data_IF_447060335395
#
_entry.id   IF_447060335395
#
_cell.length_a   1.000
_cell.length_b   1.000
_cell.length_c   1.000
_cell.angle_alpha   90.00
_cell.angle_beta   90.00
_cell.angle_gamma   90.00
#
_symmetry.space_group_name_H-M   'P 1'
#
loop_
_entity.id
_entity.type
_entity.pdbx_description
1 polymer ?
#
# COMPACT_ATOMS: atom_id res chain seq x y z
N UNK A 1 -7.69 2.65 18.56
CA UNK A 1 -7.33 2.94 17.19
C UNK A 1 -6.31 2.22 16.60
N UNK A 2 -6.62 1.78 15.58
CA UNK A 2 -5.39 0.43 15.13
C UNK A 2 -4.28 0.98 14.51
N UNK A 3 -3.21 0.36 14.57
CA UNK A 3 -1.93 1.42 14.52
C UNK A 3 -2.22 0.93 12.49
N UNK A 4 -1.76 1.46 11.48
CA UNK A 4 -1.27 0.77 10.50
C UNK A 4 0.16 1.55 10.13
N UNK A 5 1.44 0.44 9.85
CA UNK A 5 2.75 0.99 9.90
C UNK A 5 2.93 0.89 8.26
N UNK A 6 3.94 1.71 7.85
CA UNK A 6 4.17 1.56 6.72
C UNK A 6 5.64 1.32 6.40
N UNK A 7 6.33 0.56 5.35
CA UNK A 7 7.46 0.21 5.03
C UNK A 7 7.86 0.67 3.69
N UNK A 8 8.97 1.61 3.25
CA UNK A 8 9.18 1.75 1.73
C UNK A 8 10.25 0.35 1.52
N UNK A 9 10.09 0.78 -0.05
CA UNK A 9 10.91 -0.35 -0.37
C UNK A 9 11.13 -0.17 -1.54
N UNK A 10 11.55 -0.17 -3.03
CA UNK A 10 12.37 0.44 -3.78
C UNK A 10 12.71 -1.44 -5.09
N UNK A 11 11.54 -1.41 -5.81
CA UNK A 11 11.84 -2.18 -6.79
C UNK A 11 12.97 -2.27 -7.58
N UNK A 12 13.34 -4.03 -7.80
CA UNK A 12 15.10 -3.95 -8.36
C UNK A 12 15.02 -3.65 -9.98
N UNK A 13 15.59 -3.18 -10.64
CA UNK A 13 15.98 -2.88 -11.93
C UNK A 13 16.29 -1.70 -12.62
N UNK A 14 16.55 -1.09 -13.37
CA UNK A 14 16.69 0.13 -14.27
C UNK A 14 15.64 1.06 -14.40
N UNK A 15 14.10 0.53 -13.99
CA UNK A 15 13.85 1.13 -13.94
C UNK A 15 12.45 1.09 -11.98
N UNK A 16 13.51 0.95 -11.60
CA UNK A 16 12.88 0.89 -10.12
C UNK A 16 11.49 2.01 -9.48
N UNK A 17 10.50 1.00 -8.86
CA UNK A 17 9.34 2.00 -8.81
C UNK A 17 9.70 1.64 -7.02
N UNK A 18 9.66 3.27 -6.71
CA UNK A 18 9.23 3.02 -5.43
C UNK A 18 7.75 2.39 -4.84
N UNK A 19 7.75 1.83 -3.87
CA UNK A 19 6.73 0.85 -2.62
C UNK A 19 6.69 1.27 -1.57
N UNK A 20 5.66 0.98 -0.77
CA UNK A 20 5.21 1.14 0.45
C UNK A 20 4.05 0.22 0.85
N UNK A 21 4.68 -0.79 1.82
CA UNK A 21 3.93 -1.99 2.36
C UNK A 21 3.16 -1.19 3.36
N UNK A 22 1.83 -1.42 3.52
CA UNK A 22 0.97 -1.15 4.58
C UNK A 22 0.69 -2.60 4.77
N UNK A 23 0.99 -2.49 6.40
CA UNK A 23 0.66 -3.78 7.27
C UNK A 23 -0.08 -2.90 9.23
N UNK A 24 -0.54 -4.16 9.19
CA UNK A 24 -1.18 -3.30 10.81
C UNK A 24 -0.79 -4.75 11.75
N UNK A 25 -0.59 -5.06 13.26
CA UNK A 25 -0.52 -5.92 13.99
C UNK A 25 -1.80 -6.94 14.22
N UNK A 26 -3.00 -6.34 13.46
CA UNK A 26 -4.47 -6.66 13.96
C UNK A 26 -4.92 -7.31 12.81
N UNK A 27 -4.61 -8.55 12.28
CA UNK A 27 -4.79 -9.31 11.32
C UNK A 27 -6.99 -9.94 11.02
N UNK A 28 -7.48 -9.37 12.24
CA UNK A 28 -8.86 -9.99 12.11
C UNK A 28 -9.57 -8.58 12.52
N UNK A 29 -10.25 -8.63 11.37
CA UNK A 29 -11.86 -7.69 12.04
C UNK A 29 -12.95 -8.42 13.00
N UNK A 30 -13.97 -7.66 12.92
CA UNK A 30 -14.98 -8.51 13.33
C UNK A 30 -16.06 -9.15 12.74
N UNK A 31 -16.01 -9.15 11.48
CA UNK A 31 -16.59 -9.64 10.18
C UNK A 31 -15.57 -11.47 10.08
N UNK A 32 -16.25 -12.68 9.66
CA UNK A 32 -16.38 -13.58 9.28
C UNK A 32 -16.94 -13.68 8.24
N UNK A 33 -16.36 -14.73 6.79
CA UNK A 33 -16.96 -15.04 6.02
C UNK A 33 -17.71 -16.49 6.28
N UNK A 34 -18.64 -16.81 5.37
CA UNK A 34 -19.70 -17.54 5.55
C UNK A 34 -19.22 -19.07 5.91
N UNK A 35 -18.27 -19.40 5.47
CA UNK A 35 -17.07 -20.35 5.64
C UNK A 35 -16.15 -20.24 6.91
N UNK A 36 -16.36 -19.16 7.99
CA UNK A 36 -15.81 -19.11 9.27
C UNK A 36 -14.46 -18.34 9.19
N UNK A 37 -14.04 -17.73 7.83
CA UNK A 37 -12.96 -17.44 7.53
C UNK A 37 -12.52 -15.69 8.17
N UNK A 38 -12.10 -15.37 9.26
CA UNK A 38 -11.82 -13.84 9.39
C UNK A 38 -11.78 -13.18 7.99
N UNK A 39 -12.34 -11.74 7.97
CA UNK A 39 -12.24 -10.77 7.14
C UNK A 39 -10.77 -9.87 7.57
N UNK A 40 -10.35 -9.47 6.64
CA UNK A 40 -9.07 -8.36 6.87
C UNK A 40 -10.13 -7.19 7.53
N UNK A 41 -9.06 -6.75 8.09
CA UNK A 41 -10.02 -5.08 8.23
C UNK A 41 -9.96 -4.12 8.00
N UNK A 42 -9.15 -3.99 6.75
CA UNK A 42 -8.93 -3.17 5.57
C UNK A 42 -10.14 -3.46 4.43
N UNK A 43 -10.80 -5.15 4.64
CA UNK A 43 -10.92 -5.71 2.98
C UNK A 43 -12.15 -4.57 2.00
N UNK A 44 -12.94 -4.13 3.08
CA UNK A 44 -13.87 -2.68 2.84
C UNK A 44 -13.11 -2.18 2.19
N UNK A 45 -12.16 -1.52 2.81
CA UNK A 45 -11.43 -0.47 2.05
C UNK A 45 -10.48 -0.90 0.77
N UNK A 46 -10.16 -1.94 0.52
CA UNK A 46 -9.55 -2.55 -0.82
C UNK A 46 -10.56 -3.03 -1.74
N UNK A 47 -11.42 -3.76 -1.18
CA UNK A 47 -12.72 -3.88 -2.03
C UNK A 47 -13.66 -2.63 -2.84
N UNK A 48 -13.20 -1.23 -1.86
CA UNK A 48 -14.62 -0.09 -2.13
C UNK A 48 -13.38 0.92 -3.22
N UNK A 49 -11.74 0.62 -2.68
CA UNK A 49 -10.23 1.30 -3.18
C UNK A 49 -10.11 1.09 -4.28
N UNK A 50 -10.57 -0.10 -5.10
CA UNK A 50 -9.93 -0.19 -6.81
C UNK A 50 -8.64 -1.05 -6.39
N UNK A 51 -8.10 -1.75 -5.47
CA UNK A 51 -6.70 -2.35 -5.24
C UNK A 51 -7.26 -3.42 -5.88
N UNK A 52 -5.97 -4.09 -6.89
CA UNK A 52 -6.12 -5.29 -7.61
C UNK A 52 -5.28 -6.19 -6.81
N UNK A 53 -5.34 -7.92 -6.93
CA UNK A 53 -4.39 -8.79 -6.62
C UNK A 53 -3.18 -8.20 -6.85
N UNK A 54 -1.80 -9.02 -6.36
CA UNK A 54 -0.36 -8.47 -6.40
C UNK A 54 -0.18 -9.18 -7.66
N UNK A 55 -0.82 -10.40 -8.17
CA UNK A 55 -0.37 -11.16 -9.51
C UNK A 55 -1.63 -10.74 -10.66
N UNK A 56 -2.41 -9.46 -10.25
CA UNK A 56 -3.07 -9.00 -11.48
C UNK A 56 -2.60 -7.84 -11.73
N UNK A 57 -1.39 -7.77 -12.86
CA UNK A 57 -0.70 -6.21 -12.80
C UNK A 57 -1.19 -5.59 -13.77
N UNK A 58 -2.04 -6.53 -15.08
CA UNK A 58 -2.95 -5.90 -15.54
C UNK A 58 -4.08 -4.69 -14.77
N UNK A 59 -4.26 -4.92 -13.61
CA UNK A 59 -5.29 -4.70 -12.62
C UNK A 59 -5.41 -3.47 -12.21
N UNK A 60 -3.53 -3.58 -12.02
CA UNK A 60 -2.81 -1.88 -10.55
C UNK A 60 -1.78 -1.43 -11.51
N UNK A 61 -1.40 -1.66 -12.72
CA UNK A 61 -0.42 -1.03 -13.29
C UNK A 61 -1.01 0.00 -13.95
N UNK A 62 -2.33 0.69 -13.84
CA UNK A 62 -2.76 2.26 -14.19
C UNK A 62 -3.08 2.68 -12.69
N UNK A 63 -2.84 4.23 -13.03
CA UNK A 63 -2.56 5.15 -11.83
C UNK A 63 -4.03 5.15 -11.35
N UNK A 64 -4.76 4.75 -9.78
CA UNK A 64 -6.34 4.37 -9.43
C UNK A 64 -6.92 5.97 -9.25
N UNK A 65 -7.88 5.85 -10.02
CA UNK A 65 -9.06 6.73 -10.06
C UNK A 65 -9.14 7.22 -8.35
N UNK A 66 -8.86 8.70 -8.58
CA UNK A 66 -9.40 9.50 -6.88
C UNK A 66 -8.42 8.85 -6.17
N UNK A 67 -7.27 8.39 -6.00
CA UNK A 67 -6.37 8.46 -5.05
C UNK A 67 -4.95 9.33 -5.56
N UNK A 68 -4.11 9.38 -4.63
CA UNK A 68 -3.20 10.83 -4.57
C UNK A 68 -2.12 10.66 -3.26
N UNK A 69 -1.11 10.40 -3.52
CA UNK A 69 0.13 10.29 -2.77
C UNK A 69 0.97 11.71 -2.63
N UNK A 70 1.02 12.06 -1.02
CA UNK A 70 2.47 13.19 -1.00
C UNK A 70 3.37 12.85 0.18
N UNK A 71 4.86 13.02 -0.53
CA UNK A 71 5.87 13.15 0.09
C UNK A 71 6.57 13.70 0.21
N UNK A 72 6.73 14.49 1.74
CA UNK A 72 7.72 15.43 1.99
C UNK A 72 8.73 15.84 2.53
N UNK A 73 10.11 16.44 1.82
CA UNK A 73 11.07 15.41 1.58
C UNK A 73 11.97 15.94 3.48
N UNK A 74 11.33 17.14 4.10
CA UNK A 74 11.48 17.81 4.60
C UNK A 74 11.62 17.32 6.46
N UNK A 75 10.82 17.13 6.69
CA UNK A 75 10.33 15.79 7.39
C UNK A 75 9.76 14.55 7.44
N UNK A 76 9.93 13.57 6.44
CA UNK A 76 9.84 12.23 6.07
C UNK A 76 8.74 11.97 6.15
N UNK A 77 7.35 12.72 5.97
CA UNK A 77 6.15 12.68 5.66
C UNK A 77 5.40 11.81 4.53
N UNK A 78 4.78 10.91 4.78
CA UNK A 78 4.21 10.19 3.62
C UNK A 78 2.47 10.46 4.13
N UNK A 79 1.37 11.21 3.01
CA UNK A 79 0.32 11.10 3.23
C UNK A 79 -0.32 10.45 2.16
N UNK A 80 -1.57 9.80 1.96
CA UNK A 80 -2.17 9.10 1.29
C UNK A 80 -3.66 8.84 1.17
N UNK A 81 -4.19 8.93 0.15
CA UNK A 81 -5.24 9.27 0.67
C UNK A 81 -6.53 8.66 -0.80
N UNK A 82 -7.23 7.78 -1.13
CA UNK A 82 -8.25 7.40 -1.56
C UNK A 82 -9.69 7.46 -1.40
N UNK A 83 -10.54 7.06 -2.41
CA UNK A 83 -11.96 7.33 -2.72
C UNK A 83 -12.63 6.99 -1.42
N UNK A 84 -13.73 7.57 -0.51
CA UNK A 84 -14.88 6.96 0.31
C UNK A 84 -14.53 6.32 1.40
N UNK A 85 -14.07 4.99 2.09
CA UNK A 85 -13.63 4.63 2.91
C UNK A 85 -12.46 4.84 3.12
N UNK A 86 -11.34 5.17 2.37
CA UNK A 86 -9.43 4.43 1.97
C UNK A 86 -9.82 6.56 2.15
N UNK A 87 -10.66 7.26 2.72
CA UNK A 87 -9.80 8.85 2.84
C UNK A 87 -9.07 8.61 4.00
N UNK A 88 -8.33 9.71 3.72
CA UNK A 88 -7.23 9.73 4.92
C UNK A 88 -6.55 8.23 5.54
N UNK A 89 -6.63 7.07 3.93
CA UNK A 89 -5.49 6.17 4.37
C UNK A 89 -4.48 5.96 5.00
N UNK A 90 -3.33 6.61 4.64
CA UNK A 90 -2.04 6.80 5.45
C UNK A 90 -1.58 8.08 5.95
N UNK A 91 -0.99 8.59 7.30
CA UNK A 91 -0.58 9.79 7.10
C UNK A 91 1.00 9.71 8.60
N UNK A 92 2.06 9.54 7.89
CA UNK A 92 3.18 9.40 9.43
C UNK A 92 4.48 9.22 8.78
N UNK A 93 5.41 9.07 9.57
CA UNK A 93 7.14 8.77 9.26
C UNK A 93 7.32 7.62 8.35
N UNK A 94 7.90 8.08 7.27
CA UNK A 94 8.07 6.42 6.09
C UNK A 94 9.45 5.99 6.48
N UNK A 95 10.05 6.56 7.05
CA UNK A 95 11.93 6.46 6.72
C UNK A 95 12.23 5.85 5.46
N UNK A 96 12.08 6.71 4.62
CA UNK A 96 12.66 6.81 3.30
C UNK A 96 13.99 6.82 2.96
N UNK A 97 15.03 5.62 2.29
CA UNK A 97 16.10 5.47 2.07
C UNK A 97 16.48 6.71 0.69
N UNK A 98 17.45 6.98 0.58
CA UNK A 98 18.14 7.79 -0.83
C UNK A 98 17.76 7.31 -1.97
N UNK A 99 17.23 5.81 -2.33
CA UNK A 99 17.31 5.52 -3.13
C UNK A 99 15.78 5.01 -3.29
N UNK A 100 14.98 4.93 -2.46
CA UNK A 100 13.77 5.07 -2.51
C UNK A 100 13.34 6.54 -2.79
N UNK A 101 13.89 8.15 -2.63
CA UNK A 101 13.45 8.87 -2.66
C UNK A 101 13.90 9.46 -4.11
N UNK A 102 14.85 9.15 -4.74
CA UNK A 102 15.43 9.12 -5.96
C UNK A 102 14.17 8.48 -6.85
N UNK A 103 13.87 7.37 -6.36
CA UNK A 103 12.74 6.64 -7.34
C UNK A 103 11.45 7.40 -7.46
N UNK A 104 10.72 7.90 -6.23
CA UNK A 104 9.89 8.59 -6.50
C UNK A 104 9.76 9.82 -6.92
N UNK A 105 11.00 10.03 -7.08
CA UNK A 105 11.60 11.89 -7.28
C UNK A 105 11.27 11.60 -9.16
N UNK A 106 11.45 10.69 -9.37
CA UNK A 106 12.20 10.04 -11.05
C UNK A 106 10.65 9.91 -11.52
N UNK A 107 9.91 9.13 -10.77
CA UNK A 107 8.88 8.30 -11.19
C UNK A 107 7.01 8.81 -11.05
N UNK A 108 7.63 9.73 -10.15
CA UNK A 108 6.17 10.37 -9.42
C UNK A 108 5.08 9.59 -9.03
N UNK A 109 5.19 8.64 -8.90
CA UNK A 109 4.46 7.28 -9.07
C UNK A 109 4.44 6.55 -7.86
N UNK A 110 3.81 5.68 -7.20
CA UNK A 110 4.17 4.73 -5.71
C UNK A 110 2.91 3.74 -5.96
N UNK A 111 3.74 2.66 -5.48
CA UNK A 111 3.32 1.09 -5.62
C UNK A 111 2.36 0.77 -4.20
N UNK A 112 0.95 1.12 -3.46
CA UNK A 112 0.84 0.71 -2.29
C UNK A 112 0.88 -0.49 -2.83
N UNK A 113 1.10 -1.40 -1.64
CA UNK A 113 1.10 -2.88 -1.54
C UNK A 113 0.76 -3.32 -0.14
N UNK A 114 -0.67 -4.05 0.04
CA UNK A 114 -1.72 -4.22 1.08
C UNK A 114 -1.46 -6.08 1.39
N UNK A 115 -1.77 -6.34 2.49
CA UNK A 115 -1.65 -7.71 2.98
C UNK A 115 -2.06 -7.84 4.38
N UNK A 116 -2.83 -8.88 4.92
CA UNK A 116 -3.09 -9.73 6.33
C UNK A 116 -1.92 -10.41 6.60
N UNK A 117 -0.71 -9.54 6.63
CA UNK A 117 0.43 -9.70 6.95
C UNK A 117 1.30 -8.90 8.44
N UNK A 118 1.75 -9.63 9.53
CA UNK A 118 2.04 -8.45 10.26
C UNK A 118 3.99 -8.14 9.54
N UNK A 119 4.35 -8.29 8.53
CA UNK A 119 5.82 -7.63 8.69
C UNK A 119 5.56 -8.12 7.03
N UNK A 120 6.68 -7.17 6.54
CA UNK A 120 6.66 -7.12 5.22
C UNK A 120 7.34 -8.46 4.37
N UNK A 121 7.84 -8.96 5.12
CA UNK A 121 8.93 -10.01 4.92
C UNK A 121 7.90 -11.31 4.49
N UNK A 122 6.65 -11.07 5.33
CA UNK A 122 5.45 -12.26 4.79
C UNK A 122 4.99 -11.84 3.58
N UNK A 123 5.08 -10.83 2.96
CA UNK A 123 4.06 -10.67 1.59
C UNK A 123 4.55 -12.15 1.04
N UNK A 124 5.49 -12.12 0.40
CA UNK A 124 5.50 -13.42 -0.65
C UNK A 124 4.53 -14.44 -0.52
N UNK A 125 4.30 -14.81 0.87
CA UNK A 125 3.42 -15.60 1.56
C UNK A 125 2.03 -15.43 1.21
N UNK A 126 2.04 -14.04 1.51
CA UNK A 126 0.61 -13.45 1.13
C UNK A 126 0.63 -13.01 -0.46
N UNK A 127 1.07 -13.27 -1.24
CA UNK A 127 0.94 -13.34 -2.96
C UNK A 127 0.60 -14.71 -3.19
N UNK A 128 1.77 -15.90 -2.66
CA UNK A 128 1.02 -17.35 -3.03
C UNK A 128 -0.23 -17.65 -2.68
N UNK A 129 -0.58 -17.34 -1.12
CA UNK A 129 -2.03 -16.99 -0.70
C UNK A 129 -3.32 -16.51 -1.54
N UNK A 130 -2.70 -15.65 -2.35
CA UNK A 130 -4.01 -14.64 -3.09
C UNK A 130 -4.68 -14.10 -2.40
N UNK A 131 -3.74 -13.53 -1.13
CA UNK A 131 -4.21 -12.34 -0.16
C UNK A 131 -3.50 -10.96 -0.52
N UNK A 132 -2.53 -10.65 -1.34
CA UNK A 132 -1.87 -9.68 -1.50
C UNK A 132 -2.20 -8.76 -1.99
N UNK A 133 -2.84 -7.15 -2.39
CA UNK A 133 -3.04 -6.58 -2.95
C UNK A 133 -2.22 -5.55 -3.31
N UNK A 134 -2.49 -4.85 -4.63
CA UNK A 134 -1.32 -3.78 -5.21
C UNK A 134 -2.65 -2.43 -5.71
N UNK A 135 -1.75 -0.87 -5.72
CA UNK A 135 -2.41 -0.34 -5.86
C UNK A 135 -1.51 0.83 -6.62
N UNK A 136 -0.98 1.50 -8.05
CA UNK A 136 -0.57 2.60 -8.91
C UNK A 136 -0.88 3.83 -8.24
N UNK A 137 -0.45 4.82 -7.65
CA UNK A 137 -0.53 6.04 -7.17
C UNK A 137 -0.02 7.28 -7.66
N UNK A 138 -0.77 8.10 -8.18
CA UNK A 138 0.44 9.08 -8.42
C UNK A 138 0.80 9.84 -7.22
N UNK A 139 1.95 9.97 -7.23
CA UNK A 139 2.62 10.94 -6.09
C UNK A 139 3.91 12.06 -6.08
N UNK A 140 3.30 12.71 -5.28
CA UNK A 140 3.78 14.23 -5.76
C UNK A 140 5.04 14.55 -4.27
N UNK A 141 6.43 14.42 -4.93
CA UNK A 141 7.31 15.10 -4.04
C UNK A 141 7.74 16.04 -3.70
N UNK A 142 7.53 16.34 -2.49
CA UNK A 142 7.54 17.92 -1.95
C UNK A 142 8.99 18.58 -0.67
#
# INVERSE_FOLDING_TARGET
>A
MITMYAWPSTADGPDALPMVHFTTDRQEGGEVTPDGTPVWLFDTAIREGGWALFTDFDGWATPAEGWRALYRREDDLLAVSGPGSCEGWYQGNLGADADWVEAATARQSVVLLAAPVQHPSLFPYAVEAGAAFALLVPLAVV
#
